data_IF_033859494486
#
_entry.id   IF_033859494486
#
_cell.length_a   1.000
_cell.length_b   1.000
_cell.length_c   1.000
_cell.angle_alpha   90.00
_cell.angle_beta   90.00
_cell.angle_gamma   90.00
#
_symmetry.space_group_name_H-M   'P 1'
#
loop_
_entity.id
_entity.type
_entity.pdbx_description
1 polymer ?
#
# COMPACT_ATOMS: atom_id res chain seq x y z
N UNK A 1 54.51 -5.51 -2.46
CA UNK A 1 53.05 -5.48 -2.47
C UNK A 1 52.94 -5.37 -4.28
N UNK A 2 52.37 -6.07 -4.75
CA UNK A 2 52.18 -6.00 -6.36
C UNK A 2 51.14 -4.92 -6.63
N UNK A 3 51.54 -3.90 -7.99
CA UNK A 3 50.62 -2.95 -8.28
C UNK A 3 49.24 -3.46 -8.52
N UNK A 4 49.25 -4.72 -8.46
CA UNK A 4 48.02 -5.49 -9.57
C UNK A 4 47.27 -6.08 -7.73
N UNK A 5 48.21 -6.19 -6.80
CA UNK A 5 47.17 -6.54 -5.46
C UNK A 5 46.55 -5.08 -4.70
N UNK A 6 47.41 -3.78 -5.33
CA UNK A 6 46.64 -3.09 -4.55
C UNK A 6 45.43 -2.31 -5.54
N UNK A 7 45.69 -2.67 -6.84
CA UNK A 7 44.42 -1.80 -7.87
C UNK A 7 43.28 -3.13 -7.31
N UNK A 8 43.21 -4.42 -7.12
CA UNK A 8 42.09 -5.27 -7.09
C UNK A 8 41.53 -5.31 -5.65
N UNK A 9 42.55 -4.81 -4.63
CA UNK A 9 41.65 -4.18 -3.20
C UNK A 9 40.79 -2.92 -3.51
N UNK A 10 41.42 -2.30 -4.27
CA UNK A 10 40.65 -0.63 -4.89
C UNK A 10 39.59 -1.21 -5.24
N UNK A 11 39.24 -1.90 -6.38
CA UNK A 11 38.14 -2.50 -7.05
C UNK A 11 36.92 -2.68 -6.40
N UNK A 12 37.47 -3.97 -5.61
CA UNK A 12 36.63 -4.32 -4.72
C UNK A 12 36.26 -3.27 -3.36
N UNK A 13 36.43 -2.08 -3.30
CA UNK A 13 36.66 -1.09 -1.94
C UNK A 13 35.29 -0.46 -2.52
N UNK A 14 35.59 -0.15 -4.02
CA UNK A 14 34.24 0.66 -5.10
C UNK A 14 32.99 -0.39 -5.44
N UNK A 15 33.37 -1.40 -5.37
CA UNK A 15 32.00 -2.20 -5.33
C UNK A 15 31.31 -2.14 -3.96
N UNK A 16 31.37 -1.98 -3.17
CA UNK A 16 31.08 -1.93 -1.77
C UNK A 16 30.07 -0.67 -1.08
N UNK A 17 30.65 0.36 -2.44
CA UNK A 17 30.04 2.13 -2.07
C UNK A 17 28.57 2.37 -2.55
N UNK A 18 28.11 1.22 -3.83
CA UNK A 18 26.98 0.98 -4.59
C UNK A 18 26.19 0.37 -3.94
N UNK A 19 26.46 -0.49 -2.61
CA UNK A 19 25.41 -0.83 -2.04
C UNK A 19 24.65 -0.62 -0.61
N UNK A 20 23.74 0.33 -0.74
CA UNK A 20 23.79 1.01 0.51
C UNK A 20 23.22 2.62 0.35
N UNK A 21 21.92 2.79 -0.57
CA UNK A 21 20.96 3.74 -0.42
C UNK A 21 19.59 3.71 -1.07
N UNK A 22 19.20 2.56 -1.15
CA UNK A 22 17.78 1.69 -1.50
C UNK A 22 16.61 2.41 -0.27
N UNK A 23 16.80 3.72 0.47
CA UNK A 23 15.80 3.78 1.23
C UNK A 23 14.39 4.57 0.60
N UNK A 24 13.73 3.39 -0.90
CA UNK A 24 12.77 4.15 -1.00
C UNK A 24 11.98 2.97 -1.59
N UNK A 25 11.07 3.08 -1.22
CA UNK A 25 9.65 2.21 -1.44
C UNK A 25 9.10 2.36 -3.14
N UNK A 26 10.01 3.20 -3.63
CA UNK A 26 10.06 3.63 -4.89
C UNK A 26 10.24 2.38 -5.69
N UNK A 27 9.68 1.56 -6.41
CA UNK A 27 10.21 0.76 -7.45
C UNK A 27 11.06 0.67 -8.71
N UNK A 28 11.81 0.13 -8.89
CA UNK A 28 13.41 0.87 -9.46
C UNK A 28 13.37 0.67 -10.99
N UNK A 29 12.42 0.10 -11.31
CA UNK A 29 11.63 -0.06 -12.78
C UNK A 29 9.93 -0.02 -12.68
N UNK A 30 9.40 0.52 -14.13
CA UNK A 30 7.82 0.30 -13.93
C UNK A 30 7.18 1.84 -13.80
N UNK A 31 6.37 2.49 -14.62
CA UNK A 31 5.78 3.41 -14.65
C UNK A 31 5.32 4.02 -13.38
N UNK A 32 5.02 4.97 -12.99
CA UNK A 32 4.56 5.99 -11.88
C UNK A 32 3.11 5.72 -11.48
N UNK A 33 2.86 4.48 -11.35
CA UNK A 33 1.35 4.24 -10.97
C UNK A 33 1.43 2.98 -9.94
N UNK A 34 2.06 2.25 -9.31
CA UNK A 34 2.13 1.44 -8.48
C UNK A 34 3.11 1.76 -6.66
N UNK A 35 2.29 1.92 -5.94
CA UNK A 35 3.42 1.89 -4.95
C UNK A 35 2.96 0.69 -4.22
N UNK A 36 2.24 -0.48 -4.77
CA UNK A 36 2.23 -1.45 -3.67
C UNK A 36 3.00 -2.36 -5.56
N UNK A 37 3.84 -3.35 -4.59
CA UNK A 37 5.00 -4.40 -5.21
C UNK A 37 4.08 -5.11 -6.15
N UNK A 38 3.16 -5.15 -6.76
CA UNK A 38 2.25 -6.31 -7.04
C UNK A 38 2.63 -7.71 -7.96
N UNK A 39 3.90 -7.81 -7.85
CA UNK A 39 3.95 -8.95 -8.29
C UNK A 39 3.71 -10.15 -7.15
N UNK A 40 3.90 -11.42 -7.42
CA UNK A 40 3.42 -12.76 -6.34
C UNK A 40 4.61 -13.10 -5.76
N UNK A 41 4.73 -13.25 -4.43
CA UNK A 41 5.81 -13.59 -4.05
C UNK A 41 6.23 -12.34 -3.75
N UNK A 42 6.23 -11.15 -3.70
CA UNK A 42 6.42 -9.62 -3.04
C UNK A 42 5.46 -9.58 -1.93
N UNK A 43 6.43 -9.06 -0.72
CA UNK A 43 5.96 -8.59 0.43
C UNK A 43 6.37 -7.31 1.10
N UNK A 44 5.55 -6.98 2.40
CA UNK A 44 6.37 -5.72 2.32
C UNK A 44 5.83 -5.45 4.24
N UNK A 45 6.53 -4.72 4.71
CA UNK A 45 5.96 -4.42 6.22
C UNK A 45 5.52 -3.42 6.38
N UNK A 46 4.17 -2.91 6.72
CA UNK A 46 3.49 -1.87 7.59
C UNK A 46 3.51 -1.94 9.34
N UNK A 47 3.80 -0.81 9.77
CA UNK A 47 3.74 -0.45 11.18
C UNK A 47 2.87 0.43 11.24
N UNK A 48 1.60 -0.33 12.30
CA UNK A 48 0.76 0.72 12.03
C UNK A 48 0.66 1.77 13.37
N UNK A 49 -0.20 2.67 12.93
CA UNK A 49 -0.13 3.75 14.66
C UNK A 49 -1.23 4.17 14.59
N UNK A 50 -1.46 4.57 16.07
CA UNK A 50 -2.69 5.44 15.87
C UNK A 50 -2.80 6.25 16.00
N UNK A 51 -3.67 7.48 16.31
CA UNK A 51 -3.67 8.68 16.24
C UNK A 51 -3.00 9.49 16.76
N UNK A 52 -2.61 9.18 17.96
CA UNK A 52 -1.27 9.81 19.01
C UNK A 52 0.39 9.35 18.82
N UNK A 53 0.07 8.89 16.84
CA UNK A 53 1.61 7.97 16.72
C UNK A 53 2.07 6.88 17.41
N UNK A 54 1.58 6.28 18.47
CA UNK A 54 2.02 5.23 19.27
C UNK A 54 1.76 3.71 18.25
N UNK A 55 2.62 3.14 18.32
CA UNK A 55 2.79 1.85 17.21
C UNK A 55 1.95 0.99 18.24
N UNK A 56 1.05 0.69 17.07
CA UNK A 56 0.01 -0.66 17.24
C UNK A 56 0.56 -1.98 16.79
N UNK A 57 1.41 -1.87 15.97
CA UNK A 57 1.76 -3.23 15.91
C UNK A 57 2.54 -3.34 14.24
N UNK A 58 2.44 -4.44 14.04
CA UNK A 58 2.89 -4.46 12.31
C UNK A 58 2.30 -5.36 11.55
N UNK A 59 2.31 -5.13 10.52
CA UNK A 59 1.40 -6.08 9.43
C UNK A 59 2.86 -6.54 7.99
N UNK A 60 2.30 -7.63 7.62
CA UNK A 60 3.21 -7.91 6.78
C UNK A 60 2.30 -8.39 5.86
N UNK A 61 2.27 -7.83 4.52
CA UNK A 61 1.61 -7.89 3.21
C UNK A 61 2.20 -8.27 2.70
N UNK A 62 1.50 -9.63 1.73
CA UNK A 62 2.02 -10.54 1.20
C UNK A 62 1.38 -10.45 -0.57
N UNK A 63 1.72 -10.64 -1.77
CA UNK A 63 0.80 -11.11 -3.00
C UNK A 63 0.96 -12.42 -3.11
N UNK A 64 -0.01 -13.21 -2.78
CA UNK A 64 -0.07 -14.45 -2.83
C UNK A 64 -0.51 -15.27 -4.01
N UNK A 65 -1.36 -14.46 -4.61
CA UNK A 65 -1.54 -14.93 -6.44
C UNK A 65 -2.09 -13.55 -6.97
N UNK A 66 -1.43 -13.70 -8.50
CA UNK A 66 -2.71 -13.27 -9.50
C UNK A 66 -3.03 -14.17 -10.45
N UNK A 67 -4.99 -13.56 -10.32
CA UNK A 67 -5.87 -14.34 -11.40
C UNK A 67 -6.02 -13.35 -12.49
N UNK A 68 -6.18 -13.80 -13.20
CA UNK A 68 -6.89 -13.07 -14.73
C UNK A 68 -8.98 -13.69 -15.05
N UNK A 69 -9.65 -12.58 -14.44
CA UNK A 69 -11.11 -12.84 -14.62
C UNK A 69 -11.80 -12.41 -15.41
N UNK A 70 -12.49 -11.91 -16.44
CA UNK A 70 -13.03 -11.61 -17.47
C UNK A 70 -12.21 -10.50 -18.45
N UNK A 71 -10.90 -10.47 -18.00
CA UNK A 71 -9.49 -10.10 -18.94
C UNK A 71 -9.51 -8.97 -17.89
N UNK A 72 -9.91 -8.75 -16.48
CA UNK A 72 -9.47 -8.07 -15.37
C UNK A 72 -8.47 -8.97 -14.71
N UNK A 73 -7.36 -7.74 -14.12
CA UNK A 73 -6.50 -8.35 -13.14
C UNK A 73 -6.64 -8.55 -11.76
N UNK A 74 -6.68 -9.44 -11.01
CA UNK A 74 -6.96 -9.34 -9.51
C UNK A 74 -5.63 -10.14 -8.67
N UNK A 75 -5.39 -8.93 -7.71
CA UNK A 75 -4.40 -10.02 -6.88
C UNK A 75 -4.59 -10.03 -5.21
N UNK A 76 -4.49 -11.29 -5.22
CA UNK A 76 -4.65 -11.77 -4.02
C UNK A 76 -3.27 -11.36 -2.73
N UNK A 77 -3.85 -10.65 -1.74
CA UNK A 77 -2.83 -10.08 -0.74
C UNK A 77 -3.50 -10.97 0.25
N UNK A 78 -2.37 -11.34 1.36
CA UNK A 78 -2.41 -12.19 2.66
C UNK A 78 -1.85 -11.43 3.47
N UNK A 79 -2.26 -11.31 5.04
CA UNK A 79 -2.13 -10.08 5.51
C UNK A 79 -1.46 -11.09 6.84
N UNK A 80 -0.55 -10.81 7.34
CA UNK A 80 -0.05 -11.50 8.46
C UNK A 80 0.38 -10.55 10.08
N UNK A 81 0.28 -10.69 11.22
CA UNK A 81 0.49 -9.74 12.00
C UNK A 81 -1.00 -9.46 12.65
N UNK A 82 -1.15 -7.99 12.95
CA UNK A 82 -1.95 -7.42 13.27
C UNK A 82 -3.07 -6.96 12.54
N UNK A 83 -4.26 -7.27 12.91
CA UNK A 83 -5.49 -6.92 11.22
C UNK A 83 -5.23 -8.43 10.58
N UNK A 84 -5.07 -9.53 10.49
CA UNK A 84 -4.69 -10.29 9.68
C UNK A 84 -6.08 -10.66 8.89
N UNK A 85 -5.73 -11.07 7.67
CA UNK A 85 -6.96 -11.14 6.87
C UNK A 85 -6.78 -11.45 5.38
N UNK A 86 -7.42 -11.20 4.16
CA UNK A 86 -7.38 -11.19 2.88
C UNK A 86 -8.06 -9.78 2.27
N UNK A 87 -7.03 -9.35 0.99
CA UNK A 87 -7.58 -8.63 0.56
C UNK A 87 -7.30 -8.88 -1.05
N UNK A 88 -8.40 -8.54 -1.73
CA UNK A 88 -7.89 -8.64 -3.25
C UNK A 88 -7.77 -7.13 -3.91
N UNK A 89 -6.85 -6.45 -4.56
CA UNK A 89 -6.22 -5.44 -5.35
C UNK A 89 -7.23 -5.74 -6.75
N UNK A 90 -7.70 -4.98 -7.40
CA UNK A 90 -8.35 -5.15 -8.68
C UNK A 90 -7.40 -3.88 -9.31
N UNK A 91 -6.26 -4.35 -10.61
CA UNK A 91 -6.12 -3.30 -11.66
C UNK A 91 -7.39 -2.43 -12.63
N UNK A 92 -7.83 -1.30 -12.66
CA UNK A 92 -8.39 -0.62 -13.43
C UNK A 92 -7.52 0.32 -14.21
N UNK A 93 -8.02 0.86 -15.30
CA UNK A 93 -7.41 2.24 -16.47
C UNK A 93 -7.05 3.63 -15.47
N UNK A 94 -7.56 3.72 -14.11
CA UNK A 94 -7.44 4.75 -13.50
C UNK A 94 -6.91 4.80 -12.49
N UNK A 95 -6.79 3.10 -11.88
CA UNK A 95 -5.90 3.09 -10.51
C UNK A 95 -6.36 1.52 -9.89
N UNK A 96 -5.04 1.22 -8.85
CA UNK A 96 -5.44 0.31 -8.16
C UNK A 96 -6.67 -0.05 -7.21
N UNK A 97 -7.40 -0.48 -6.69
CA UNK A 97 -8.88 -0.67 -6.10
C UNK A 97 -8.83 -1.95 -5.12
N UNK A 98 -8.86 -1.58 -3.72
CA UNK A 98 -8.69 -2.66 -2.69
C UNK A 98 -10.33 -2.94 -2.29
N UNK A 99 -10.44 -4.43 -1.64
CA UNK A 99 -11.13 -5.04 -0.63
C UNK A 99 -10.83 -5.75 -0.11
N UNK A 100 -11.48 -5.94 1.14
CA UNK A 100 -11.36 -6.51 1.70
C UNK A 100 -11.80 -8.19 1.35
N UNK A 101 -11.60 -9.39 1.71
CA UNK A 101 -12.22 -10.51 0.60
C UNK A 101 -11.78 -11.33 2.00
N UNK A 102 -12.87 -12.13 2.05
CA UNK A 102 -13.16 -13.90 2.53
C UNK A 102 -12.98 -14.88 1.79
N UNK A 103 -12.41 -15.69 1.87
CA UNK A 103 -12.42 -17.01 1.25
C UNK A 103 -13.58 -18.06 1.36
N UNK A 104 -14.57 -17.30 2.32
CA UNK A 104 -15.74 -18.22 2.50
C UNK A 104 -16.76 -17.40 1.90
N UNK A 105 -16.89 -16.08 1.97
CA UNK A 105 -17.67 -15.37 1.66
C UNK A 105 -17.83 -14.73 0.51
N UNK A 106 -16.67 -14.32 -0.65
CA UNK A 106 -16.03 -13.83 -1.09
C UNK A 106 -15.46 -11.98 -0.94
N UNK A 107 -16.51 -10.98 -1.62
CA UNK A 107 -15.79 -10.25 -1.28
C UNK A 107 -16.82 -9.48 -0.34
N UNK A 108 -16.23 -8.77 1.01
CA UNK A 108 -16.99 -8.79 2.43
C UNK A 108 -16.87 -6.78 2.70
N UNK A 109 -16.79 -5.89 1.30
CA UNK A 109 -16.79 -4.74 1.25
C UNK A 109 -16.57 -4.55 -0.27
N UNK A 110 -17.28 -3.00 -0.90
CA UNK A 110 -16.97 -2.89 -1.96
C UNK A 110 -15.57 -2.75 -1.85
N UNK A 111 -14.98 -2.14 -3.29
CA UNK A 111 -13.45 -1.41 -3.42
C UNK A 111 -13.67 -0.09 -2.94
N UNK A 112 -12.51 -0.37 -2.13
CA UNK A 112 -12.69 1.39 -1.39
C UNK A 112 -11.25 2.18 -1.28
N UNK A 113 -10.64 1.65 -1.51
CA UNK A 113 -9.10 2.07 -2.08
C UNK A 113 -8.86 2.20 -3.40
N UNK A 114 -8.51 3.48 -3.71
CA UNK A 114 -7.77 3.93 -5.07
C UNK A 114 -6.79 4.45 -4.93
N UNK A 115 -5.58 3.83 -5.41
CA UNK A 115 -4.54 4.62 -5.95
C UNK A 115 -4.03 4.31 -7.48
N UNK A 116 -3.36 5.70 -7.90
CA UNK A 116 -3.64 6.59 -7.19
C UNK A 116 -4.88 7.30 -7.26
N UNK A 117 -4.89 8.28 -6.10
CA UNK A 117 -5.83 9.52 -6.16
C UNK A 117 -5.99 10.34 -6.16
N UNK A 118 -6.89 11.49 -6.99
CA UNK A 118 -6.67 12.41 -6.57
C UNK A 118 -7.28 13.39 -5.21
N UNK A 119 -6.80 14.68 -5.02
CA UNK A 119 -6.77 15.06 -3.77
C UNK A 119 -8.52 15.67 -3.70
N UNK A 120 -9.22 15.77 -3.08
CA UNK A 120 -10.58 15.61 -2.94
C UNK A 120 -11.15 15.01 -3.81
N UNK A 121 -10.91 13.70 -4.47
CA UNK A 121 -11.69 12.69 -4.87
C UNK A 121 -13.02 12.44 -4.12
N UNK A 122 -14.33 12.28 -4.56
CA UNK A 122 -14.58 11.62 -4.03
C UNK A 122 -15.88 10.44 -4.35
N UNK A 123 -16.02 9.16 -3.97
CA UNK A 123 -16.47 8.14 -4.78
C UNK A 123 -17.74 7.20 -3.53
N UNK A 124 -18.54 6.81 -4.07
CA UNK A 124 -19.45 6.51 -3.43
C UNK A 124 -19.77 4.94 -3.94
N UNK A 125 -20.16 3.71 -2.88
CA UNK A 125 -20.38 2.31 -3.05
C UNK A 125 -21.52 2.18 -1.97
N UNK A 126 -22.66 1.50 -2.57
CA UNK A 126 -23.73 0.40 -2.14
C UNK A 126 -22.60 -0.73 -1.30
N UNK A 127 -23.24 -0.78 0.05
CA UNK A 127 -22.47 -1.82 1.01
C UNK A 127 -23.09 -3.23 0.72
N UNK A 128 -23.08 -4.08 0.22
CA UNK A 128 -23.14 -5.65 -0.31
C UNK A 128 -24.54 -6.20 0.62
N UNK A 129 -25.22 -6.15 -0.01
CA UNK A 129 -26.73 -6.53 1.63
C UNK A 129 -27.42 -6.09 2.32
N UNK A 130 -26.88 -4.30 2.09
CA UNK A 130 -27.82 -3.45 2.82
C UNK A 130 -28.47 -2.16 2.00
N UNK A 131 -29.16 -1.54 2.68
CA UNK A 131 -29.12 -0.03 1.61
C UNK A 131 -28.12 1.01 1.95
N UNK A 132 -27.26 0.42 2.51
CA UNK A 132 -26.44 1.60 3.00
C UNK A 132 -25.51 2.34 1.69
N UNK A 133 -24.88 3.33 1.95
CA UNK A 133 -24.07 3.67 1.16
C UNK A 133 -22.76 4.38 1.46
N UNK A 134 -21.50 3.68 1.61
CA UNK A 134 -20.65 4.13 1.61
C UNK A 134 -19.76 5.08 0.90
N UNK A 135 -19.72 6.50 1.01
CA UNK A 135 -19.10 7.13 0.84
C UNK A 135 -17.49 7.46 1.47
N UNK A 136 -16.72 8.27 0.34
CA UNK A 136 -15.27 8.32 0.60
C UNK A 136 -14.61 9.52 0.35
N UNK A 137 -13.83 10.59 0.89
CA UNK A 137 -13.83 11.19 -0.33
C UNK A 137 -12.22 11.26 0.39
N UNK A 138 -10.97 11.86 -0.90
CA UNK A 138 -9.69 11.52 -0.88
C UNK A 138 -9.23 12.65 -0.41
N UNK A 139 -8.51 13.07 0.69
CA UNK A 139 -7.56 14.07 1.17
C UNK A 139 -5.90 13.65 0.71
N UNK A 140 -5.44 14.03 0.12
CA UNK A 140 -3.90 14.82 0.17
C UNK A 140 -3.37 15.31 1.05
N UNK A 141 -2.59 15.00 2.19
CA UNK A 141 -1.89 15.43 3.09
C UNK A 141 -0.50 14.65 3.61
N UNK A 142 0.45 15.54 3.96
CA UNK A 142 1.76 15.18 3.92
C UNK A 142 1.90 15.13 5.84
N UNK A 143 2.50 13.80 6.50
CA UNK A 143 2.80 13.34 7.26
C UNK A 143 3.86 13.38 7.87
N UNK A 144 4.17 13.81 8.65
CA UNK A 144 5.77 13.79 9.68
C UNK A 144 5.97 12.21 10.42
N UNK A 145 6.60 11.37 9.99
CA UNK A 145 6.61 10.39 10.74
C UNK A 145 8.24 9.88 10.99
N UNK A 146 8.64 10.78 12.41
CA UNK A 146 10.12 10.55 12.87
C UNK A 146 10.62 11.72 12.38
N UNK A 147 11.35 11.88 11.38
CA UNK A 147 11.92 13.18 10.70
C UNK A 147 11.90 13.39 9.54
N UNK A 148 11.01 12.40 8.85
CA UNK A 148 10.44 12.43 7.55
C UNK A 148 9.01 12.79 7.00
N UNK A 149 9.11 13.67 6.10
CA UNK A 149 7.95 14.22 5.81
C UNK A 149 7.41 12.95 4.46
N UNK A 150 6.15 12.77 4.63
CA UNK A 150 5.34 11.70 3.56
C UNK A 150 4.37 12.37 2.48
N UNK A 151 4.49 12.23 2.06
CA UNK A 151 2.99 12.74 0.87
C UNK A 151 2.19 11.81 0.99
N UNK A 152 1.16 11.28 1.15
CA UNK A 152 0.27 10.42 1.86
C UNK A 152 -1.52 11.06 1.71
N UNK A 153 -2.28 9.96 0.97
CA UNK A 153 -3.60 10.01 1.05
C UNK A 153 -4.38 9.46 2.27
N UNK A 154 -5.01 10.89 2.84
CA UNK A 154 -5.78 9.98 3.13
C UNK A 154 -7.76 9.84 3.04
N UNK A 155 -8.35 8.47 3.26
CA UNK A 155 -9.41 8.23 2.99
C UNK A 155 -10.72 8.41 4.10
N UNK A 156 -11.17 9.74 3.95
CA UNK A 156 -12.25 9.88 5.01
C UNK A 156 -13.33 9.21 4.35
N UNK A 157 -13.68 8.23 5.61
CA UNK A 157 -15.29 8.04 5.59
C UNK A 157 -16.44 8.26 6.35
N UNK A 158 -17.53 9.08 5.22
CA UNK A 158 -18.73 10.26 5.65
C UNK A 158 -19.63 8.83 6.67
N UNK A 159 -19.86 8.22 6.35
CA UNK A 159 -20.66 7.05 7.21
C UNK A 159 -19.99 6.53 8.51
N UNK A 160 -19.01 6.65 8.89
CA UNK A 160 -18.14 6.49 10.51
C UNK A 160 -17.77 7.78 10.87
N UNK A 161 -19.00 8.89 10.67
CA UNK A 161 -18.31 10.03 11.72
C UNK A 161 -18.50 10.37 12.71
N UNK A 162 -17.26 9.40 13.45
CA UNK A 162 -17.26 9.87 14.78
C UNK A 162 -16.27 11.15 15.23
N UNK A 163 -15.75 11.42 13.95
CA UNK A 163 -14.75 13.12 13.71
C UNK A 163 -14.46 12.76 12.12
N UNK A 164 -15.38 14.10 11.71
CA UNK A 164 -14.58 14.51 10.09
C UNK A 164 -13.28 15.02 10.05
N UNK A 165 -12.19 14.99 11.27
CA UNK A 165 -10.73 15.30 10.75
C UNK A 165 -10.00 13.84 11.35
N UNK A 166 -10.72 12.28 11.57
CA UNK A 166 -9.91 11.64 11.70
C UNK A 166 -10.15 10.71 10.61
N UNK A 167 -9.22 10.54 9.81
CA UNK A 167 -9.36 9.56 8.36
C UNK A 167 -9.64 8.43 8.84
N UNK A 168 -10.07 7.51 8.07
CA UNK A 168 -10.40 6.15 8.51
C UNK A 168 -9.07 5.42 8.20
N UNK A 169 -8.34 5.72 6.67
CA UNK A 169 -7.15 4.55 6.74
C UNK A 169 -6.40 6.45 6.13
N UNK A 170 -4.92 5.66 6.44
CA UNK A 170 -3.88 6.83 5.30
C UNK A 170 -2.75 5.62 4.78
N UNK A 171 -3.26 6.11 3.48
CA UNK A 171 -1.64 5.49 2.61
C UNK A 171 -0.68 6.54 2.03
N UNK A 172 0.68 6.30 2.86
CA UNK A 172 1.88 6.56 2.68
C UNK A 172 2.64 5.43 2.15
#
# INVERSE_FOLDING_TARGET
>A
MSKAIFLFFVIILLSFITACNEKSTEPINESTKTILPLAEGNMWNYKLYNETLNSLGAAVWEINRKVIVESEEYYLIETTGFGSGYYLAKQQSDGLFLSAYDSTQGFISPFFFKYPANDNETYQYQISGTDSILSITVNKQNILIGNENYSCYAYVNHNFEVNPNNPYYVFC
#
